data_IF_889766390241
#
_entry.id   IF_889766390241
#
_cell.length_a   1.000
_cell.length_b   1.000
_cell.length_c   1.000
_cell.angle_alpha   90.00
_cell.angle_beta   90.00
_cell.angle_gamma   90.00
#
_symmetry.space_group_name_H-M   'P 1'
#
loop_
_entity.id
_entity.type
_entity.pdbx_description
1 polymer ?
#
# COMPACT_ATOMS: atom_id res chain seq x y z
N UNK A 1 -15.68 21.16 -0.78
CA UNK A 1 -13.92 20.98 -1.15
C UNK A 1 -13.86 21.28 -2.52
N UNK A 2 -13.15 21.97 -3.21
CA UNK A 2 -12.58 21.93 -4.43
C UNK A 2 -11.76 20.46 -4.97
N UNK A 3 -11.67 19.89 -5.70
CA UNK A 3 -10.83 18.94 -6.02
C UNK A 3 -10.79 19.39 -7.55
N UNK A 4 -8.89 18.98 -7.32
CA UNK A 4 -8.57 18.97 -9.26
C UNK A 4 -8.37 18.01 -9.77
N UNK A 5 -9.15 17.39 -11.07
CA UNK A 5 -8.18 16.25 -11.40
C UNK A 5 -8.20 16.71 -12.69
N UNK A 6 -6.76 15.39 -13.09
CA UNK A 6 -6.61 15.44 -14.58
C UNK A 6 -6.39 14.01 -14.97
N UNK A 7 -6.48 13.76 -16.16
CA UNK A 7 -6.69 12.12 -16.39
C UNK A 7 -5.62 12.33 -18.01
N UNK A 8 -5.15 11.52 -18.08
CA UNK A 8 -4.55 11.08 -19.43
C UNK A 8 -4.74 9.45 -19.15
N UNK A 9 -5.08 9.45 -20.71
CA UNK A 9 -5.79 8.03 -20.99
C UNK A 9 -5.40 7.93 -22.73
N UNK A 10 -4.71 7.35 -23.60
CA UNK A 10 -4.45 6.92 -24.63
C UNK A 10 -5.85 6.21 -24.96
N UNK A 11 -6.91 6.74 -26.00
CA UNK A 11 -7.66 5.76 -26.57
C UNK A 11 -7.51 4.56 -26.84
N UNK A 12 -7.57 3.25 -26.61
CA UNK A 12 -7.57 2.51 -26.31
C UNK A 12 -7.92 1.96 -27.98
N UNK A 13 -7.46 1.51 -28.66
CA UNK A 13 -8.00 0.85 -29.69
C UNK A 13 -8.14 -0.86 -29.66
N UNK A 14 -7.68 -1.39 -28.31
CA UNK A 14 -7.22 -2.80 -28.26
C UNK A 14 -8.21 -2.95 -26.79
N UNK A 15 -9.29 -3.95 -27.14
CA UNK A 15 -10.11 -4.07 -26.02
C UNK A 15 -9.71 -4.92 -25.37
N UNK A 16 -9.15 -5.63 -25.14
CA UNK A 16 -7.66 -7.04 -24.08
C UNK A 16 -7.15 -6.35 -23.58
N UNK A 17 -6.49 -5.06 -23.43
CA UNK A 17 -6.06 -4.34 -22.60
C UNK A 17 -6.98 -2.75 -22.52
N UNK A 18 -7.07 -2.67 -20.98
CA UNK A 18 -7.81 -0.98 -21.00
C UNK A 18 -7.12 -0.76 -19.51
N UNK A 19 -7.03 0.53 -19.62
CA UNK A 19 -6.97 1.47 -18.35
C UNK A 19 -8.11 2.73 -17.95
N UNK A 20 -9.16 2.28 -17.45
CA UNK A 20 -9.80 2.92 -17.28
C UNK A 20 -9.83 4.17 -16.42
N UNK A 21 -9.66 5.32 -16.06
CA UNK A 21 -10.16 5.74 -15.03
C UNK A 21 -11.47 6.49 -14.89
N UNK A 22 -11.98 6.41 -13.07
CA UNK A 22 -13.01 6.62 -12.85
C UNK A 22 -13.20 8.14 -11.57
N UNK A 23 -14.24 8.78 -11.21
CA UNK A 23 -14.29 9.46 -10.30
C UNK A 23 -15.59 9.49 -9.99
N UNK A 24 -16.11 9.74 -8.69
CA UNK A 24 -17.53 10.40 -8.02
C UNK A 24 -17.58 11.14 -6.90
N UNK A 25 -18.53 11.90 -6.39
CA UNK A 25 -18.35 12.89 -5.72
C UNK A 25 -19.85 12.56 -5.10
N UNK A 26 -19.15 12.47 -3.49
CA UNK A 26 -20.68 11.67 -2.85
C UNK A 26 -21.10 12.70 -1.73
N UNK A 27 -21.83 13.09 -0.86
CA UNK A 27 -22.21 13.59 0.61
C UNK A 27 -22.40 12.98 1.46
N UNK A 28 -21.75 11.88 2.09
CA UNK A 28 -22.15 10.87 3.40
C UNK A 28 -22.89 11.74 4.21
N UNK A 29 -23.94 11.38 4.94
CA UNK A 29 -24.97 11.98 5.81
C UNK A 29 -24.43 12.09 7.46
N UNK A 30 -23.44 11.57 6.96
CA UNK A 30 -22.64 10.95 8.68
C UNK A 30 -21.48 12.31 8.90
N UNK A 31 -20.89 12.75 7.79
CA UNK A 31 -19.75 13.30 7.79
C UNK A 31 -20.41 14.85 7.45
N UNK A 32 -21.54 15.31 6.93
CA UNK A 32 -21.46 16.89 6.84
C UNK A 32 -20.41 17.58 6.08
N UNK A 33 -19.77 16.76 5.22
CA UNK A 33 -18.66 16.76 4.43
C UNK A 33 -18.76 16.08 2.85
N UNK A 34 -18.29 16.81 1.50
CA UNK A 34 -17.66 16.16 0.38
C UNK A 34 -16.88 15.07 0.68
N UNK A 35 -17.06 14.18 0.00
CA UNK A 35 -15.88 12.64 -0.09
C UNK A 35 -16.07 12.83 -1.55
N UNK A 36 -14.56 12.90 -2.44
CA UNK A 36 -14.15 12.46 -3.63
C UNK A 36 -13.86 11.14 -3.46
N UNK A 37 -14.34 10.07 -4.28
CA UNK A 37 -13.80 9.00 -4.58
C UNK A 37 -13.28 8.84 -6.37
N UNK A 38 -11.81 8.52 -6.47
CA UNK A 38 -10.95 8.71 -7.67
C UNK A 38 -10.39 7.54 -7.51
N UNK A 39 -10.65 6.60 -8.59
CA UNK A 39 -9.80 4.93 -9.38
C UNK A 39 -9.39 5.46 -10.35
N UNK A 40 -8.29 4.80 -10.74
CA UNK A 40 -7.55 3.75 -11.60
C UNK A 40 -7.74 2.44 -11.89
N UNK A 41 -8.46 1.84 -12.85
CA UNK A 41 -8.58 0.25 -12.79
C UNK A 41 -7.86 -0.21 -14.14
N UNK A 42 -7.11 -0.74 -14.23
CA UNK A 42 -6.31 -1.58 -15.28
C UNK A 42 -7.03 -3.40 -15.58
N UNK A 43 -7.37 -3.01 -16.50
CA UNK A 43 -7.82 -4.55 -16.86
C UNK A 43 -6.73 -5.47 -18.13
N UNK A 44 -6.08 -6.29 -17.79
CA UNK A 44 -6.03 -6.94 -19.14
C UNK A 44 -6.13 -8.12 -19.21
N UNK A 45 -7.01 -8.61 -20.06
CA UNK A 45 -7.47 -10.46 -20.58
C UNK A 45 -7.25 -10.53 -21.85
N UNK A 46 -6.78 -12.38 -22.01
CA UNK A 46 -6.87 -12.89 -23.19
C UNK A 46 -8.16 -13.22 -23.70
N UNK A 47 -8.61 -13.11 -22.98
CA UNK A 47 -10.05 -13.64 -23.28
C UNK A 47 -11.50 -12.50 -24.37
N UNK A 48 -12.37 -12.68 -24.89
CA UNK A 48 -13.56 -11.94 -25.19
C UNK A 48 -14.35 -11.29 -24.46
N UNK A 49 -13.95 -11.17 -22.80
CA UNK A 49 -14.58 -10.13 -21.52
C UNK A 49 -14.12 -8.70 -22.06
N UNK A 50 -14.75 -8.13 -22.57
CA UNK A 50 -15.12 -6.63 -22.71
C UNK A 50 -14.90 -5.97 -21.18
N UNK A 51 -13.04 -5.54 -21.08
CA UNK A 51 -12.40 -5.11 -20.16
C UNK A 51 -13.09 -3.46 -19.89
N UNK A 52 -13.65 -3.00 -20.71
CA UNK A 52 -14.23 -1.40 -20.81
C UNK A 52 -15.67 -2.41 -19.47
N UNK A 53 -16.58 -3.34 -20.35
CA UNK A 53 -18.01 -3.06 -19.33
C UNK A 53 -17.09 -3.78 -17.81
N UNK A 54 -16.18 -4.37 -17.60
CA UNK A 54 -15.89 -5.06 -16.90
C UNK A 54 -15.38 -4.10 -15.52
N UNK A 55 -14.75 -2.78 -16.16
CA UNK A 55 -14.13 -2.11 -15.46
C UNK A 55 -15.14 -1.11 -14.94
N UNK A 56 -16.06 -0.71 -15.66
CA UNK A 56 -17.62 0.10 -15.59
C UNK A 56 -18.04 -0.82 -14.21
N UNK A 57 -18.51 -1.90 -14.56
CA UNK A 57 -19.34 -2.98 -13.60
C UNK A 57 -18.86 -2.61 -12.15
N UNK A 58 -17.07 -3.20 -12.04
CA UNK A 58 -16.65 -2.92 -10.92
C UNK A 58 -16.47 -1.53 -10.20
N UNK A 59 -16.28 -0.33 -10.78
CA UNK A 59 -16.66 0.92 -10.61
C UNK A 59 -17.63 1.24 -9.92
N UNK A 60 -18.97 0.93 -10.02
CA UNK A 60 -20.32 1.07 -10.09
C UNK A 60 -20.65 0.32 -9.00
N UNK A 61 -20.00 -0.95 -8.99
CA UNK A 61 -20.14 -1.63 -7.45
C UNK A 61 -19.64 -0.79 -6.25
N UNK A 62 -18.48 -0.49 -6.33
CA UNK A 62 -17.25 0.52 -6.09
C UNK A 62 -17.96 2.09 -5.02
N UNK A 63 -18.66 2.52 -6.42
CA UNK A 63 -18.98 3.86 -6.25
C UNK A 63 -20.63 3.33 -4.77
N UNK A 64 -21.21 2.44 -5.17
CA UNK A 64 -22.37 2.24 -4.77
C UNK A 64 -22.59 1.62 -3.08
N UNK A 65 -21.25 0.98 -2.85
CA UNK A 65 -20.53 0.35 -1.46
C UNK A 65 -20.12 1.97 -0.73
N UNK A 66 -19.62 2.79 -1.79
CA UNK A 66 -18.92 3.68 -1.01
C UNK A 66 -19.98 5.00 -0.09
N UNK A 67 -20.72 4.96 -1.24
CA UNK A 67 -22.05 5.95 -0.78
C UNK A 67 -23.03 5.58 0.12
N UNK A 68 -23.08 4.22 0.35
CA UNK A 68 -23.66 3.68 1.52
C UNK A 68 -23.07 3.14 2.81
N UNK A 69 -21.65 3.00 2.55
CA UNK A 69 -20.90 3.31 3.81
C UNK A 69 -20.47 4.35 4.65
N UNK A 70 -20.28 5.44 3.80
CA UNK A 70 -19.40 6.81 3.70
C UNK A 70 -17.93 5.66 3.98
N UNK A 71 -17.09 6.29 3.02
CA UNK A 71 -15.61 6.30 2.94
C UNK A 71 -15.29 6.94 4.03
N UNK A 72 -14.27 6.59 5.10
CA UNK A 72 -14.20 7.85 5.99
C UNK A 72 -12.29 7.40 6.20
N UNK A 73 -12.12 5.50 6.42
CA UNK A 73 -10.84 5.40 6.85
C UNK A 73 -10.41 4.04 5.61
N UNK A 74 -9.19 3.91 6.39
CA UNK A 74 -8.29 3.29 5.29
C UNK A 74 -8.99 1.79 5.43
N UNK A 75 -9.53 1.20 6.11
CA UNK A 75 -10.35 -0.42 5.97
C UNK A 75 -11.36 -0.35 5.42
N UNK A 76 -12.30 0.85 5.23
CA UNK A 76 -13.50 1.38 4.27
C UNK A 76 -13.17 0.61 2.88
N UNK A 77 -11.72 1.05 2.60
CA UNK A 77 -11.20 1.67 1.08
C UNK A 77 -10.94 0.48 0.62
N UNK A 78 -9.97 -0.88 1.49
CA UNK A 78 -9.79 -1.88 1.63
C UNK A 78 -10.69 -2.74 1.41
N UNK A 79 -11.79 -2.66 2.09
CA UNK A 79 -12.78 -3.58 1.90
C UNK A 79 -13.42 -3.25 0.05
N UNK A 80 -13.61 -2.20 -0.51
CA UNK A 80 -13.80 -1.76 -1.41
C UNK A 80 -13.17 -2.70 -2.53
N UNK A 81 -11.83 -2.65 -2.31
CA UNK A 81 -10.84 -2.83 -3.45
C UNK A 81 -10.69 -4.70 -3.01
N UNK A 82 -10.93 -5.41 -2.10
CA UNK A 82 -10.92 -6.64 -1.66
C UNK A 82 -12.80 -7.22 -2.48
N UNK A 83 -13.45 -6.40 -1.96
CA UNK A 83 -15.12 -6.28 -2.96
C UNK A 83 -14.83 -6.39 -4.04
N UNK A 84 -14.17 -5.16 -4.71
CA UNK A 84 -14.06 -5.03 -6.47
C UNK A 84 -13.39 -6.37 -7.14
N UNK A 85 -12.23 -6.99 -6.28
CA UNK A 85 -11.32 -8.14 -6.63
C UNK A 85 -12.33 -8.97 -6.33
N UNK A 86 -13.21 -9.08 -5.66
CA UNK A 86 -14.00 -10.54 -5.03
C UNK A 86 -15.37 -10.57 -6.95
N UNK A 87 -16.07 -9.80 -7.06
CA UNK A 87 -16.92 -9.49 -8.14
C UNK A 87 -16.07 -9.58 -9.40
N UNK A 88 -15.20 -8.84 -10.15
CA UNK A 88 -14.25 -9.54 -10.99
C UNK A 88 -13.88 -10.77 -10.66
N UNK A 89 -13.67 -11.74 -9.96
CA UNK A 89 -13.42 -12.97 -9.70
C UNK A 89 -14.73 -13.89 -9.91
N UNK A 90 -15.55 -13.22 -9.65
CA UNK A 90 -16.65 -14.20 -9.78
C UNK A 90 -17.38 -13.68 -11.25
N UNK A 91 -17.34 -12.77 -11.81
CA UNK A 91 -17.67 -12.20 -13.24
C UNK A 91 -16.49 -13.39 -14.13
N UNK A 92 -15.83 -13.47 -13.86
CA UNK A 92 -14.91 -14.37 -14.38
C UNK A 92 -14.77 -16.06 -14.53
N UNK A 93 -15.38 -16.37 -13.34
CA UNK A 93 -16.00 -17.39 -12.88
C UNK A 93 -16.88 -18.31 -13.74
N UNK A 94 -17.86 -16.96 -13.62
CA UNK A 94 -19.29 -16.87 -14.69
C UNK A 94 -19.12 -17.11 -15.84
N UNK A 95 -18.33 -16.43 -16.89
CA UNK A 95 -18.22 -16.22 -18.20
C UNK A 95 -17.51 -17.82 -18.87
N UNK A 96 -17.26 -18.15 -18.16
CA UNK A 96 -17.26 -20.08 -18.36
C UNK A 96 -16.44 -20.60 -17.73
N UNK A 97 -16.35 -22.20 -18.18
CA UNK A 97 -16.27 -23.38 -17.69
C UNK A 97 -14.44 -23.89 -17.57
N UNK A 98 -14.06 -23.25 -18.07
CA UNK A 98 -12.28 -23.74 -18.16
C UNK A 98 -11.15 -22.68 -17.25
N UNK A 99 -10.81 -23.52 -16.63
CA UNK A 99 -9.93 -23.54 -15.14
C UNK A 99 -8.88 -22.35 -15.57
N UNK A 100 -8.28 -22.12 -16.64
CA UNK A 100 -7.34 -21.51 -16.92
C UNK A 100 -6.68 -19.81 -17.61
N UNK A 101 -8.26 -19.22 -17.38
CA UNK A 101 -7.96 -17.64 -18.05
C UNK A 101 -7.31 -16.82 -16.92
N UNK A 102 -5.92 -16.55 -17.53
CA UNK A 102 -5.03 -15.31 -17.40
C UNK A 102 -5.87 -14.04 -16.89
N UNK A 103 -6.79 -13.62 -16.22
CA UNK A 103 -6.40 -11.80 -15.77
C UNK A 103 -6.19 -11.45 -14.85
N UNK A 104 -5.30 -10.19 -15.32
CA UNK A 104 -4.67 -9.16 -14.55
C UNK A 104 -5.06 -8.26 -14.52
N UNK A 105 -4.80 -8.01 -13.33
CA UNK A 105 -6.16 -6.35 -13.03
C UNK A 105 -5.20 -5.72 -11.67
N UNK A 106 -5.22 -4.20 -12.01
CA UNK A 106 -4.48 -3.69 -11.19
C UNK A 106 -5.29 -2.04 -10.32
N UNK A 107 -5.34 -2.18 -9.69
CA UNK A 107 -6.70 -1.40 -8.89
C UNK A 107 -6.00 -0.27 -8.09
N UNK A 108 -6.20 1.24 -8.33
CA UNK A 108 -6.14 2.08 -7.09
C UNK A 108 -7.21 3.05 -7.01
N UNK A 109 -7.25 2.98 -5.72
CA UNK A 109 -8.69 3.70 -5.40
C UNK A 109 -8.13 4.86 -4.18
N UNK A 110 -8.78 6.03 -4.55
CA UNK A 110 -8.23 6.92 -3.40
C UNK A 110 -9.34 7.37 -2.89
N UNK A 111 -9.91 8.01 -2.23
CA UNK A 111 -11.03 8.70 -1.03
C UNK A 111 -10.23 9.87 -0.77
N UNK A 112 -10.69 11.46 -0.82
CA UNK A 112 -10.10 12.47 -0.77
C UNK A 112 -11.12 13.54 0.41
N UNK A 113 -11.08 13.34 1.47
CA UNK A 113 -11.52 14.42 2.16
C UNK A 113 -11.24 15.38 2.99
N UNK A 114 -11.44 16.50 3.71
CA UNK A 114 -11.01 17.47 4.35
C UNK A 114 -9.48 17.52 4.80
N UNK A 115 -8.51 17.87 3.77
CA UNK A 115 -7.46 17.29 3.69
C UNK A 115 -6.85 16.25 4.13
N UNK A 116 -7.36 15.36 3.90
CA UNK A 116 -6.74 14.31 3.54
C UNK A 116 -7.21 12.78 2.90
N UNK A 117 -5.96 12.59 2.61
CA UNK A 117 -6.59 11.06 1.41
C UNK A 117 -6.14 9.67 2.02
N UNK A 118 -7.08 8.74 1.95
CA UNK A 118 -7.27 7.45 2.54
C UNK A 118 -7.13 6.57 0.99
N UNK A 119 -6.07 6.06 0.85
CA UNK A 119 -5.66 4.90 -0.51
C UNK A 119 -5.79 3.51 -0.31
N UNK A 120 -5.78 3.07 -1.41
CA UNK A 120 -6.05 1.42 -1.38
C UNK A 120 -5.61 0.69 -2.79
N UNK A 121 -4.48 0.04 -2.74
CA UNK A 121 -3.85 -0.36 -3.90
C UNK A 121 -4.04 -2.11 -3.86
N UNK A 122 -4.69 -2.51 -5.15
CA UNK A 122 -4.50 -4.01 -5.54
C UNK A 122 -3.40 -4.20 -6.76
N UNK A 123 -2.61 -5.00 -7.10
CA UNK A 123 -2.13 -5.45 -8.17
C UNK A 123 -0.51 -3.92 -8.24
N UNK A 124 -0.23 -3.79 -9.60
CA UNK A 124 1.17 -3.06 -9.66
C UNK A 124 1.07 -1.50 -10.34
N UNK A 125 0.28 -0.87 -10.24
CA UNK A 125 0.10 0.75 -9.79
C UNK A 125 1.09 1.34 -9.35
N UNK A 126 1.59 2.48 -9.75
CA UNK A 126 2.47 3.10 -8.99
C UNK A 126 1.60 4.48 -8.43
N UNK A 127 1.61 4.69 -6.72
CA UNK A 127 1.25 5.71 -6.06
C UNK A 127 2.09 6.87 -6.09
N UNK A 128 2.34 7.89 -5.97
CA UNK A 128 3.37 8.91 -5.42
C UNK A 128 2.61 10.35 -5.03
N UNK A 129 3.47 10.94 -3.93
CA UNK A 129 2.48 11.84 -3.63
C UNK A 129 4.56 13.12 -4.07
N UNK A 130 3.89 13.88 -4.28
CA UNK A 130 4.59 15.19 -4.73
C UNK A 130 4.25 16.20 -3.42
N UNK A 131 5.24 16.28 -2.55
CA UNK A 131 5.03 16.96 -1.28
C UNK A 131 6.75 18.18 -1.17
N UNK A 132 6.62 19.53 -1.31
CA UNK A 132 7.88 20.38 -0.89
C UNK A 132 8.81 19.77 -2.28
N UNK A 133 8.59 19.81 -3.45
CA UNK A 133 9.44 19.65 -4.45
C UNK A 133 9.82 18.20 -4.11
N UNK A 134 9.59 17.35 -3.71
CA UNK A 134 9.62 16.18 -3.07
C UNK A 134 9.13 14.85 -3.67
N UNK A 135 9.58 13.96 -4.67
CA UNK A 135 8.78 12.62 -4.86
C UNK A 135 8.18 11.50 -3.99
N UNK A 136 7.71 11.07 -3.33
CA UNK A 136 7.54 9.83 -2.42
C UNK A 136 6.92 9.02 -3.27
N UNK A 137 6.94 7.91 -3.61
CA UNK A 137 6.49 6.56 -3.57
C UNK A 137 6.24 6.20 -2.30
N UNK A 138 4.75 6.08 -2.86
CA UNK A 138 3.96 5.49 -1.67
C UNK A 138 4.01 3.91 -1.77
N UNK A 139 3.53 3.61 -2.91
CA UNK A 139 3.39 1.90 -3.80
C UNK A 139 4.43 0.89 -3.08
N UNK A 140 5.91 1.47 -3.27
CA UNK A 140 6.95 0.67 -2.98
C UNK A 140 6.84 0.28 -1.14
N UNK A 141 6.54 1.86 -0.28
CA UNK A 141 6.14 1.48 1.33
C UNK A 141 5.02 0.99 1.08
N UNK A 142 3.96 0.29 1.01
CA UNK A 142 2.99 -0.50 0.79
C UNK A 142 3.43 -1.61 0.57
N UNK A 143 4.35 -1.95 0.29
CA UNK A 143 4.94 -3.04 -0.68
C UNK A 143 6.10 -3.97 0.28
N UNK A 144 6.75 -2.51 0.60
CA UNK A 144 8.06 -2.85 2.23
C UNK A 144 7.19 -3.55 3.41
N UNK A 145 5.91 -3.09 3.39
CA UNK A 145 5.26 -3.12 4.96
C UNK A 145 4.04 -4.24 4.54
N UNK A 146 3.92 -4.92 3.31
CA UNK A 146 2.91 -5.75 3.25
C UNK A 146 1.46 -5.30 3.30
N UNK A 147 1.30 -4.20 2.88
CA UNK A 147 -0.18 -3.63 3.36
C UNK A 147 -0.60 -2.85 2.21
N UNK A 148 -2.05 -2.96 1.71
CA UNK A 148 -2.51 -2.81 0.90
C UNK A 148 -3.30 -1.01 1.02
N UNK A 149 -3.23 -0.60 1.91
CA UNK A 149 -3.64 0.66 1.86
C UNK A 149 -3.18 1.38 2.85
N UNK A 150 -3.07 3.00 2.87
CA UNK A 150 -2.92 3.82 3.70
C UNK A 150 -3.60 4.85 3.95
N UNK A 151 -3.07 6.08 4.81
CA UNK A 151 -3.76 7.41 4.62
C UNK A 151 -2.64 8.12 4.82
N UNK A 152 -2.56 9.37 4.55
CA UNK A 152 -2.14 10.60 4.47
C UNK A 152 -2.67 12.44 4.66
N UNK A 153 -2.23 12.85 5.43
CA UNK A 153 -3.00 14.08 5.23
C UNK A 153 -2.27 14.87 3.70
N UNK A 154 -2.80 15.72 3.50
CA UNK A 154 -2.87 16.30 2.37
C UNK A 154 -2.60 18.28 2.36
N UNK A 155 -1.20 18.53 1.97
CA UNK A 155 -1.22 19.85 2.36
C UNK A 155 -2.04 20.39 0.91
N UNK A 156 -2.16 21.86 0.71
CA UNK A 156 -2.96 22.71 -0.53
C UNK A 156 -2.29 22.37 -1.44
N UNK A 157 -0.92 22.47 -1.58
CA UNK A 157 0.57 22.55 -2.72
C UNK A 157 0.84 20.60 -3.02
N UNK A 158 0.24 19.89 -2.07
CA UNK A 158 0.43 18.37 -2.56
C UNK A 158 0.39 17.82 -3.90
N UNK A 159 0.64 17.23 -4.60
CA UNK A 159 -0.13 16.45 -5.46
C UNK A 159 0.50 14.93 -5.32
N UNK A 160 -0.86 14.32 -6.07
CA UNK A 160 -0.89 13.00 -5.27
C UNK A 160 -1.11 12.11 -7.48
N UNK A 161 -0.25 11.67 -7.58
CA UNK A 161 -0.48 10.56 -9.19
C UNK A 161 -0.31 9.06 -8.79
N UNK A 162 -1.16 8.38 -9.58
CA UNK A 162 -2.01 7.54 -9.92
C UNK A 162 -1.44 7.20 -11.52
N UNK A 163 -0.40 5.98 -11.53
CA UNK A 163 -0.04 5.29 -13.01
C UNK A 163 0.03 4.10 -12.78
N UNK A 164 -0.10 3.49 -14.07
CA UNK A 164 0.00 2.44 -14.42
C UNK A 164 1.18 1.39 -14.66
N UNK A 165 2.21 0.38 -13.72
CA UNK A 165 3.12 0.05 -13.67
C UNK A 165 4.07 -0.07 -14.77
N UNK A 166 3.41 -0.38 -16.02
CA UNK A 166 4.84 0.26 -17.22
C UNK A 166 5.13 1.24 -17.68
N UNK A 167 4.35 1.98 -17.21
CA UNK A 167 4.78 3.58 -17.85
C UNK A 167 5.90 4.07 -17.87
N UNK A 168 6.84 4.58 -19.35
CA UNK A 168 7.40 5.14 -19.47
C UNK A 168 7.64 6.51 -18.46
N UNK A 169 6.46 6.72 -18.12
CA UNK A 169 6.43 7.82 -16.96
C UNK A 169 6.74 7.64 -15.33
N UNK A 170 7.39 6.03 -15.32
CA UNK A 170 8.64 5.99 -13.93
C UNK A 170 9.34 6.99 -14.46
N UNK A 171 10.03 7.26 -15.28
CA UNK A 171 11.10 7.76 -15.40
C UNK A 171 11.27 9.42 -15.67
N UNK A 172 9.90 9.18 -16.46
CA UNK A 172 9.99 10.84 -16.38
C UNK A 172 9.21 11.29 -15.31
N UNK A 173 8.69 10.71 -14.03
CA UNK A 173 8.45 10.54 -12.87
C UNK A 173 9.39 11.33 -12.13
N UNK A 174 10.72 10.14 -12.21
CA UNK A 174 11.69 10.19 -11.60
C UNK A 174 13.13 11.36 -11.68
N UNK A 175 12.91 11.79 -13.51
CA UNK A 175 13.26 13.47 -13.83
C UNK A 175 12.89 14.15 -13.64
N UNK A 176 11.78 14.31 -13.90
CA UNK A 176 10.47 15.26 -13.47
C UNK A 176 10.82 16.02 -12.38
N UNK A 177 10.97 14.87 -11.38
CA UNK A 177 11.18 15.43 -9.74
C UNK A 177 12.24 16.44 -9.80
N UNK A 178 13.12 17.03 -10.43
CA UNK A 178 13.80 18.15 -10.33
C UNK A 178 12.98 19.48 -11.04
N UNK A 179 12.14 19.31 -10.94
CA UNK A 179 10.98 21.21 -11.01
C UNK A 179 10.82 21.63 -9.92
N UNK A 180 11.20 22.72 -9.50
CA UNK A 180 10.85 23.43 -8.27
C UNK A 180 9.57 23.52 -8.09
N UNK A 181 9.20 24.30 -9.20
CA UNK A 181 7.47 24.07 -8.99
C UNK A 181 6.52 23.03 -9.01
N UNK A 182 5.56 23.42 -8.76
CA UNK A 182 4.13 22.63 -8.78
C UNK A 182 4.13 22.24 -10.67
N UNK A 183 3.99 23.41 -11.34
CA UNK A 183 3.80 24.05 -12.65
C UNK A 183 4.37 23.07 -13.68
N UNK A 184 5.79 23.36 -13.39
CA UNK A 184 6.64 22.46 -13.82
C UNK A 184 6.90 20.87 -13.61
N UNK A 185 6.38 20.65 -12.81
CA UNK A 185 6.15 18.95 -12.49
C UNK A 185 4.71 18.49 -13.28
N UNK A 186 3.91 19.78 -13.38
CA UNK A 186 2.64 19.38 -13.99
C UNK A 186 2.72 19.33 -15.93
N UNK A 187 3.54 20.36 -15.82
CA UNK A 187 3.91 20.29 -17.74
C UNK A 187 5.40 18.88 -17.92
N UNK A 188 5.64 18.44 -16.97
CA UNK A 188 6.69 17.18 -17.59
C UNK A 188 6.10 16.18 -17.75
N UNK A 189 4.79 15.89 -16.40
CA UNK A 189 3.80 14.96 -16.69
C UNK A 189 3.15 14.91 -17.60
N UNK A 190 2.67 16.47 -18.56
CA UNK A 190 1.63 16.32 -19.68
C UNK A 190 2.37 15.83 -20.71
N UNK A 191 4.33 16.29 -20.95
CA UNK A 191 4.74 15.77 -21.99
C UNK A 191 4.85 14.70 -21.95
N UNK A 192 5.20 13.57 -21.10
CA UNK A 192 5.34 12.35 -20.88
C UNK A 192 4.31 11.47 -21.13
N UNK A 193 2.84 12.40 -20.45
CA UNK A 193 1.76 11.19 -20.70
C UNK A 193 1.15 11.07 -22.19
N UNK A 194 1.76 12.19 -23.18
CA UNK A 194 1.53 12.10 -24.68
C UNK A 194 2.49 10.76 -25.30
N UNK A 195 3.22 9.59 -24.58
CA UNK A 195 3.82 8.82 -24.88
C UNK A 195 3.22 7.61 -24.19
N UNK A 196 2.23 7.93 -23.58
CA UNK A 196 2.13 6.56 -23.28
C UNK A 196 1.60 5.49 -24.06
N UNK A 197 1.76 4.33 -23.62
CA UNK A 197 1.19 3.36 -24.50
C UNK A 197 -0.25 2.87 -23.98
N UNK A 198 -0.69 1.96 -25.28
CA UNK A 198 -1.98 1.41 -25.26
C UNK A 198 -2.49 0.74 -23.92
N UNK A 199 -3.48 1.22 -23.19
CA UNK A 199 -3.70 0.39 -22.01
C UNK A 199 -3.08 0.96 -20.44
N UNK A 200 -2.02 2.03 -20.69
CA UNK A 200 -1.15 2.97 -19.62
C UNK A 200 -2.36 3.56 -19.30
N UNK A 201 -2.22 4.49 -18.17
CA UNK A 201 -2.84 5.83 -17.79
C UNK A 201 -2.29 6.24 -16.50
N UNK A 202 -2.33 8.00 -16.37
CA UNK A 202 -2.02 8.41 -15.04
C UNK A 202 -2.91 9.33 -14.64
N UNK A 203 -3.65 9.71 -13.25
CA UNK A 203 -4.22 10.05 -12.56
C UNK A 203 -3.78 11.52 -11.92
N UNK A 204 -3.97 12.26 -12.08
CA UNK A 204 -3.61 13.67 -10.97
C UNK A 204 -4.43 14.06 -10.33
N UNK A 205 -4.41 14.08 -9.12
CA UNK A 205 -4.68 14.89 -7.88
C UNK A 205 -4.85 16.10 -7.41
N UNK A 206 -5.32 16.89 -7.01
CA UNK A 206 -5.19 17.80 -6.07
C UNK A 206 -5.86 18.81 -5.42
N UNK A 207 -5.67 19.47 -4.66
CA UNK A 207 -6.74 20.40 -3.34
C UNK A 207 -6.77 21.72 -4.20
N UNK A 208 -5.55 22.34 -4.63
CA UNK A 208 -5.41 23.46 -4.96
C UNK A 208 -4.64 23.83 -6.86
N UNK A 209 -4.16 22.88 -7.04
CA UNK A 209 -3.39 23.30 -8.50
C UNK A 209 -4.20 22.64 -9.41
N UNK A 210 -4.34 23.75 -10.29
CA UNK A 210 -5.60 23.57 -11.45
C UNK A 210 -4.83 23.48 -12.54
N UNK A 211 -4.46 21.74 -13.20
CA UNK A 211 -4.08 21.19 -13.81
C UNK A 211 -4.31 22.34 -15.26
N UNK A 212 -5.43 22.42 -15.72
CA UNK A 212 -5.80 22.71 -17.21
C UNK A 212 -5.60 23.92 -16.95
N UNK A 213 -4.90 24.72 -16.13
CA UNK A 213 -4.92 26.37 -16.08
C UNK A 213 -3.22 26.03 -16.94
N UNK A 214 -2.40 25.37 -15.35
CA UNK A 214 -1.21 25.66 -16.23
C UNK A 214 -0.97 25.02 -17.54
N UNK A 215 -1.46 23.83 -17.88
CA UNK A 215 -1.01 23.70 -19.72
C UNK A 215 -1.64 24.61 -20.08
N UNK A 216 -2.71 25.11 -19.85
CA UNK A 216 -3.18 26.18 -21.12
C UNK A 216 -2.09 27.68 -21.02
N UNK A 217 -1.95 27.92 -19.96
CA UNK A 217 -0.64 29.18 -20.21
C UNK A 217 0.38 28.97 -20.82
N UNK A 218 0.82 27.49 -20.48
CA UNK A 218 2.33 27.61 -21.17
C UNK A 218 1.89 27.21 -22.45
N UNK A 219 1.31 26.73 -22.92
CA UNK A 219 0.71 26.61 -24.67
C UNK A 219 0.49 27.84 -25.23
N UNK A 220 0.31 28.87 -24.64
CA UNK A 220 0.08 29.98 -25.26
C UNK A 220 1.47 30.36 -25.10
N UNK A 221 2.37 31.05 -24.27
CA UNK A 221 3.57 31.03 -24.34
C UNK A 221 4.37 30.38 -25.74
N UNK A 222 4.16 29.56 -25.77
CA UNK A 222 5.27 28.98 -26.71
C UNK A 222 5.12 29.23 -28.22
N UNK A 223 3.43 29.66 -28.70
CA UNK A 223 2.90 30.21 -29.58
C UNK A 223 3.04 31.43 -30.10
N UNK A 224 3.62 32.15 -29.13
CA UNK A 224 4.00 33.54 -28.85
C UNK A 224 5.65 33.43 -29.59
N UNK A 225 6.18 32.94 -28.88
CA UNK A 225 7.61 32.95 -28.96
C UNK A 225 8.11 32.45 -30.24
N UNK A 226 7.32 31.61 -30.94
CA UNK A 226 7.84 30.93 -32.18
C UNK A 226 6.84 32.06 -33.16
N UNK A 227 5.98 32.21 -32.77
CA UNK A 227 5.57 33.74 -33.82
C UNK A 227 6.31 34.61 -34.37
N UNK A 228 7.36 35.01 -33.05
CA UNK A 228 7.74 36.11 -33.25
C UNK A 228 9.54 36.06 -33.60
N UNK A 229 10.33 34.40 -34.02
CA UNK A 229 11.30 34.27 -34.08
C UNK A 229 10.96 34.14 -35.75
N UNK A 230 10.06 33.49 -36.31
CA UNK A 230 9.53 33.72 -37.61
C UNK A 230 9.76 35.33 -38.72
N UNK A 231 9.56 36.06 -38.02
CA UNK A 231 9.73 37.32 -38.47
C UNK A 231 10.87 38.36 -39.22
N UNK A 232 12.04 37.83 -38.18
CA UNK A 232 13.14 37.98 -39.09
C UNK A 232 13.74 37.73 -40.13
N UNK A 233 13.19 38.30 -41.20
CA UNK A 233 13.53 38.70 -42.95
C UNK A 233 14.68 37.84 -43.18
N UNK A 234 14.84 36.54 -43.58
CA UNK A 234 15.91 36.17 -44.72
C UNK A 234 14.99 37.12 -46.27
N UNK A 235 15.60 38.45 -46.45
CA UNK A 235 15.54 38.77 -48.09
C UNK A 235 16.38 37.89 -49.25
N UNK A 236 15.72 36.90 -49.38
CA UNK A 236 16.10 36.26 -50.44
C UNK A 236 15.38 36.93 -51.79
N UNK A 237 17.32 37.23 -52.53
CA UNK A 237 16.56 37.68 -53.92
C UNK A 237 16.62 36.45 -54.64
N UNK A 238 15.35 36.80 -55.40
CA UNK A 238 14.88 35.43 -56.40
C UNK A 238 15.45 36.37 -57.76
N UNK A 239 16.45 35.45 -58.71
CA UNK A 239 16.71 36.12 -59.79
C UNK A 239 15.55 35.19 -60.77
N UNK A 240 14.91 35.66 -61.61
CA UNK A 240 14.14 35.70 -62.24
C UNK A 240 14.65 34.64 -63.92
N UNK A 241 14.01 33.87 -63.94
CA UNK A 241 14.44 32.70 -65.27
C UNK A 241 13.11 32.33 -65.65
N UNK A 242 12.56 32.89 -67.07
CA UNK A 242 11.32 32.69 -67.74
C UNK A 242 11.24 31.02 -68.01
N UNK A 243 10.09 30.16 -67.85
CA UNK A 243 9.60 28.88 -68.32
C UNK A 243 8.23 29.31 -68.96
N UNK A 244 7.92 28.75 -70.10
CA UNK A 244 6.61 29.14 -70.35
C UNK A 244 5.43 27.54 -70.47
N UNK A 245 4.64 28.07 -69.68
CA UNK A 245 3.72 26.92 -69.88
C UNK A 245 3.07 25.39 -69.99
N UNK A 246 2.11 24.81 -70.32
CA UNK A 246 0.91 25.53 -70.45
C UNK A 246 -0.07 24.70 -69.39
N UNK A 247 -1.71 25.32 -70.14
CA UNK A 247 -2.79 25.27 -69.09
C UNK A 247 -3.48 23.98 -69.63
N UNK A 248 -3.71 22.99 -68.35
CA UNK A 248 -4.72 21.75 -68.75
C UNK A 248 -5.87 22.07 -67.55
N UNK A 249 -7.13 21.88 -67.49
CA UNK A 249 -8.18 21.22 -67.19
C UNK A 249 -8.62 21.26 -65.87
N UNK A 250 -9.86 22.10 -65.71
CA UNK A 250 -10.74 21.86 -64.19
C UNK A 250 -11.34 20.74 -64.16
N UNK A 251 -11.11 19.69 -63.57
CA UNK A 251 -12.70 18.89 -63.32
C UNK A 251 -12.56 18.54 -61.68
N UNK A 252 -13.51 18.39 -61.33
CA UNK A 252 -13.09 17.12 -59.78
C UNK A 252 -14.05 17.64 -58.81
N UNK A 253 -15.55 17.75 -58.94
CA UNK A 253 -16.28 17.59 -57.95
C UNK A 253 -15.73 17.22 -56.42
N UNK A 254 -16.31 17.69 -55.25
CA UNK A 254 -16.80 17.19 -54.32
C UNK A 254 -17.81 17.65 -54.24
N UNK A 255 -18.07 15.60 -53.83
CA UNK A 255 -19.33 15.10 -53.17
C UNK A 255 -19.25 15.69 -51.58
N UNK A 256 -19.79 16.29 -50.75
CA UNK A 256 -20.02 15.62 -49.53
C UNK A 256 -21.08 14.88 -49.04
N UNK A 257 -20.92 13.82 -48.77
CA UNK A 257 -20.88 12.43 -48.14
C UNK A 257 -21.56 13.13 -46.82
N UNK A 258 -23.07 13.25 -46.38
CA UNK A 258 -23.75 13.30 -45.47
C UNK A 258 -24.16 11.98 -44.98
N UNK A 259 -23.17 11.78 -43.85
CA UNK A 259 -23.70 10.18 -43.26
C UNK A 259 -25.17 10.76 -42.58
N UNK A 260 -25.89 9.48 -42.55
CA UNK A 260 -27.23 9.32 -42.04
C UNK A 260 -26.96 9.46 -40.23
N UNK A 261 -28.03 10.50 -39.50
CA UNK A 261 -28.33 10.16 -38.48
C UNK A 261 -28.93 8.74 -37.86
N UNK A 262 -28.46 8.03 -37.18
CA UNK A 262 -28.92 6.66 -36.75
C UNK A 262 -29.62 7.22 -35.30
N UNK A 263 -30.96 7.09 -35.43
CA UNK A 263 -32.02 6.95 -34.55
C UNK A 263 -31.49 6.30 -33.23
N UNK A 264 -31.89 6.35 -32.21
CA UNK A 264 -30.82 5.39 -30.63
C UNK A 264 -32.76 5.16 -30.60
N UNK A 265 -32.95 3.87 -30.11
CA UNK A 265 -34.00 3.61 -29.87
C UNK A 265 -34.75 3.63 -27.99
N UNK A 266 -35.32 4.95 -27.79
CA UNK A 266 -36.02 5.45 -26.45
C UNK A 266 -36.27 4.37 -25.42
N UNK A 267 -35.66 3.86 -24.42
CA UNK A 267 -36.48 3.13 -23.91
C UNK A 267 -37.44 3.32 -23.06
N UNK A 268 -38.27 2.89 -22.93
CA UNK A 268 -39.35 2.77 -22.13
C UNK A 268 -39.46 2.26 -20.88
N UNK A 269 -39.74 2.75 -19.41
CA UNK A 269 -39.84 2.58 -18.17
C UNK A 269 -40.73 1.85 -18.65
N UNK A 270 -40.83 0.52 -18.40
CA UNK A 270 -42.08 -0.27 -18.25
C UNK A 270 -42.03 -0.78 -16.41
N UNK A 271 -43.15 0.09 -15.85
CA UNK A 271 -43.49 -0.14 -14.67
C UNK A 271 -44.54 -1.33 -14.78
N UNK A 272 -43.83 -2.31 -13.62
CA UNK A 272 -44.29 -3.67 -13.81
C UNK A 272 -45.16 -3.90 -11.95
N UNK A 273 -46.04 -3.41 -12.23
CA UNK A 273 -47.17 -3.66 -11.10
C UNK A 273 -47.67 -4.98 -11.15
N UNK A 274 -46.73 -6.01 -10.41
CA UNK A 274 -47.08 -7.46 -10.15
C UNK A 274 -47.70 -7.52 -8.37
N UNK A 275 -49.05 -7.48 -8.32
CA UNK A 275 -49.91 -8.23 -7.28
C UNK A 275 -49.26 -9.74 -7.29
N UNK A 276 -49.18 -10.09 -5.62
CA UNK A 276 -49.04 -11.70 -5.60
C UNK A 276 -50.08 -11.99 -4.18
N UNK A 277 -50.92 -12.43 -4.26
CA UNK A 277 -51.38 -12.97 -3.38
C UNK A 277 -50.77 -14.09 -2.23
N UNK A 278 -51.04 -14.17 -1.22
CA UNK A 278 -50.30 -14.54 -0.15
C UNK A 278 -51.37 -15.85 0.46
N UNK A 279 -51.68 -16.89 0.25
CA UNK A 279 -51.69 -18.16 1.35
C UNK A 279 -50.85 -19.03 1.62
N UNK A 280 -51.07 -19.27 3.13
CA UNK A 280 -50.00 -20.04 3.23
C UNK A 280 -50.07 -21.75 3.75
N UNK A 281 -48.77 -22.17 3.17
CA UNK A 281 -48.68 -23.73 3.67
C UNK A 281 -47.86 -24.07 4.86
N UNK A 282 -48.20 -24.39 5.91
CA UNK A 282 -47.19 -25.59 6.90
C UNK A 282 -46.65 -26.33 6.41
N UNK A 283 -45.27 -26.42 6.43
CA UNK A 283 -44.31 -28.13 6.55
C UNK A 283 -43.33 -27.46 7.21
N UNK A 284 -43.55 -27.75 8.33
CA UNK A 284 -41.92 -27.39 9.15
C UNK A 284 -41.32 -28.87 9.27
N UNK A 285 -40.48 -29.13 8.66
CA UNK A 285 -39.42 -30.29 8.74
C UNK A 285 -38.21 -30.26 9.28
N UNK A 286 -38.49 -30.76 10.64
CA UNK A 286 -37.51 -30.83 11.22
C UNK A 286 -36.21 -31.71 11.12
N UNK A 287 -34.99 -31.01 11.12
CA UNK A 287 -34.19 -31.87 11.64
C UNK A 287 -32.52 -31.12 11.65
N UNK A 288 -31.80 -30.96 12.95
CA UNK A 288 -30.57 -30.77 13.10
C UNK A 288 -30.11 -29.41 13.96
N UNK A 289 -30.30 -29.68 15.01
CA UNK A 289 -29.57 -28.81 16.01
C UNK A 289 -27.75 -29.15 15.81
N UNK A 290 -27.18 -28.03 15.93
CA UNK A 290 -26.01 -28.12 15.74
C UNK A 290 -25.62 -27.53 16.80
N UNK A 291 -24.35 -27.79 17.62
CA UNK A 291 -23.69 -27.37 18.93
C UNK A 291 -23.13 -25.59 18.51
N UNK A 292 -23.86 -25.09 19.55
CA UNK A 292 -22.94 -23.91 19.91
C UNK A 292 -22.17 -24.02 20.91
N UNK A 293 -21.25 -23.89 20.57
CA UNK A 293 -19.94 -23.44 22.11
C UNK A 293 -19.78 -22.75 22.65
N UNK A 294 -20.53 -22.48 24.18
CA UNK A 294 -20.89 -21.20 24.58
C UNK A 294 -19.54 -19.83 25.37
N UNK A 295 -19.59 -19.41 24.40
CA UNK A 295 -18.14 -18.45 24.36
C UNK A 295 -17.89 -17.34 25.89
N UNK A 296 -18.76 -18.18 27.05
CA UNK A 296 -19.07 -17.88 28.29
C UNK A 296 -17.95 -18.39 29.02
N UNK A 297 -17.38 -19.57 28.76
CA UNK A 297 -16.13 -20.52 29.15
C UNK A 297 -14.89 -19.54 28.90
N UNK A 298 -14.70 -18.63 28.07
CA UNK A 298 -13.23 -17.76 27.78
C UNK A 298 -13.44 -16.87 28.51
N UNK A 299 -14.51 -16.25 28.92
CA UNK A 299 -14.46 -14.68 29.62
C UNK A 299 -13.87 -15.00 31.38
N UNK A 300 -14.31 -16.16 31.77
CA UNK A 300 -14.27 -16.93 33.33
C UNK A 300 -12.71 -16.40 33.43
N UNK A 301 -11.80 -17.75 32.40
CA UNK A 301 -10.39 -17.99 32.75
C UNK A 301 -9.12 -16.55 32.17
N UNK A 302 -10.02 -15.78 31.68
CA UNK A 302 -9.13 -14.51 31.40
C UNK A 302 -9.47 -13.69 33.12
N UNK A 303 -10.32 -13.07 33.21
CA UNK A 303 -10.56 -12.44 34.49
C UNK A 303 -10.09 -13.58 36.13
N UNK A 304 -9.98 -14.80 35.78
CA UNK A 304 -8.90 -15.51 37.25
C UNK A 304 -7.58 -15.52 36.33
N UNK A 305 -7.12 -15.14 35.12
CA UNK A 305 -5.55 -14.65 35.61
C UNK A 305 -4.75 -13.66 35.38
N UNK A 306 -6.01 -12.32 35.62
CA UNK A 306 -5.44 -11.06 35.52
C UNK A 306 -5.97 -10.75 37.37
N UNK A 307 -6.73 -11.91 38.55
CA UNK A 307 -6.44 -11.43 39.56
C UNK A 307 -5.04 -12.06 40.09
N UNK A 308 -4.83 -13.37 39.36
CA UNK A 308 -3.71 -14.22 39.87
C UNK A 308 -2.05 -13.16 39.59
N UNK A 309 -1.85 -12.46 38.48
CA UNK A 309 -1.32 -11.48 38.05
C UNK A 309 -1.54 -10.78 38.84
N UNK A 310 -2.39 -9.83 39.55
CA UNK A 310 -2.64 -8.51 40.38
C UNK A 310 -1.95 -9.01 41.57
N UNK A 311 -2.44 -10.09 42.22
CA UNK A 311 -2.16 -10.74 43.41
C UNK A 311 0.04 -10.83 43.38
N UNK A 312 0.49 -11.11 42.63
CA UNK A 312 1.76 -11.34 42.41
C UNK A 312 2.22 -9.86 42.40
N UNK A 313 1.80 -9.14 41.81
CA UNK A 313 2.72 -8.08 41.88
C UNK A 313 2.35 -7.07 42.96
N UNK A 314 1.50 -7.29 43.59
CA UNK A 314 0.78 -6.30 45.06
C UNK A 314 1.85 -7.29 46.12
N UNK A 315 2.31 -8.53 45.97
CA UNK A 315 2.86 -9.24 46.87
C UNK A 315 4.50 -8.92 46.12
N UNK A 316 5.35 -8.34 45.10
CA UNK A 316 6.57 -8.19 44.98
C UNK A 316 6.41 -6.57 45.14
N UNK A 317 5.22 -5.79 45.03
CA UNK A 317 4.99 -4.07 44.84
C UNK A 317 6.40 -3.90 46.25
N UNK A 318 6.01 -4.61 47.40
CA UNK A 318 7.09 -3.85 48.66
C UNK A 318 8.78 -4.44 48.30
N UNK A 319 8.54 -5.23 47.33
CA UNK A 319 10.59 -5.99 47.00
C UNK A 319 10.71 -5.17 46.28
N UNK A 320 10.25 -4.19 45.11
CA UNK A 320 10.51 -3.34 44.31
C UNK A 320 11.68 -2.31 44.97
N UNK A 321 10.86 -1.83 45.99
CA UNK A 321 11.50 -0.73 47.05
C UNK A 321 13.03 -1.52 47.71
N UNK A 322 13.03 -2.67 48.00
CA UNK A 322 13.92 -3.11 48.82
C UNK A 322 15.06 -3.67 47.58
N UNK A 323 14.31 -4.40 46.40
CA UNK A 323 15.53 -4.51 44.98
C UNK A 323 15.72 -2.99 45.19
N UNK A 324 15.82 -1.87 44.88
CA UNK A 324 16.04 -0.75 44.10
C UNK A 324 17.46 -0.09 45.36
N UNK A 325 17.16 -0.74 46.63
CA UNK A 325 18.39 -0.27 47.49
C UNK A 325 19.20 -1.57 47.46
N UNK A 326 19.34 -2.59 47.28
CA UNK A 326 20.31 -3.42 46.72
C UNK A 326 21.30 -3.21 45.33
N UNK A 327 20.03 -3.19 44.26
CA UNK A 327 20.68 -2.87 42.95
C UNK A 327 22.13 -1.37 42.99
N UNK A 328 20.97 -0.10 43.81
CA UNK A 328 21.72 0.93 43.96
C UNK A 328 23.23 0.29 44.70
N UNK A 329 23.50 -0.46 45.92
CA UNK A 329 24.37 -0.97 46.30
C UNK A 329 25.81 -1.98 45.81
N UNK A 330 24.94 -2.57 44.87
CA UNK A 330 25.40 -3.62 43.62
C UNK A 330 25.56 -3.42 42.66
N UNK A 331 25.36 -1.83 42.09
CA UNK A 331 25.54 -1.10 40.82
C UNK A 331 27.24 -0.98 40.29
N UNK A 332 28.28 -0.88 41.53
CA UNK A 332 29.64 -0.96 41.15
C UNK A 332 29.74 -2.37 40.42
N UNK A 333 29.55 -3.26 41.57
CA UNK A 333 29.41 -4.87 41.03
C UNK A 333 28.69 -4.97 39.82
N UNK A 334 27.60 -4.95 39.44
CA UNK A 334 26.68 -5.15 38.48
C UNK A 334 27.67 -4.38 37.03
N UNK A 335 28.42 -3.14 37.56
CA UNK A 335 28.83 -2.53 36.17
C UNK A 335 30.67 -3.28 35.75
N UNK A 336 30.89 -3.58 36.96
CA UNK A 336 32.44 -4.51 36.17
C UNK A 336 31.82 -6.07 35.68
N UNK A 337 30.60 -6.84 36.57
CA UNK A 337 30.15 -7.73 36.36
C UNK A 337 29.47 -7.70 34.75
N UNK A 338 29.21 -6.62 34.21
CA UNK A 338 28.54 -6.41 32.90
C UNK A 338 29.74 -6.03 32.15
N UNK A 339 30.70 -5.51 32.23
CA UNK A 339 31.74 -5.19 31.26
C UNK A 339 32.50 -6.95 31.40
N UNK A 340 32.52 -7.59 32.26
CA UNK A 340 32.99 -8.45 31.57
C UNK A 340 31.90 -9.58 31.40
N UNK A 341 30.87 -9.48 31.22
CA UNK A 341 29.74 -10.39 30.85
C UNK A 341 29.37 -9.63 29.20
N UNK A 342 29.59 -8.37 29.44
CA UNK A 342 29.71 -7.79 27.73
C UNK A 342 30.78 -8.30 26.67
N UNK A 343 31.98 -8.81 27.50
CA UNK A 343 33.22 -9.48 26.40
C UNK A 343 32.50 -10.93 26.14
N UNK A 344 32.45 -11.13 27.46
CA UNK A 344 32.25 -12.81 27.38
C UNK A 344 30.96 -13.10 26.18
N UNK A 345 29.55 -12.47 26.45
CA UNK A 345 28.65 -12.31 25.37
C UNK A 345 29.19 -11.79 24.12
N UNK A 346 29.98 -11.02 23.60
CA UNK A 346 30.56 -10.78 22.77
C UNK A 346 31.23 -11.75 21.94
N UNK A 347 32.14 -12.87 22.13
CA UNK A 347 32.67 -13.64 22.35
C UNK A 347 31.91 -14.92 21.84
N UNK A 348 31.00 -15.06 22.74
CA UNK A 348 29.64 -16.03 22.75
C UNK A 348 28.99 -15.75 21.51
N UNK A 349 28.35 -14.46 21.61
CA UNK A 349 28.12 -13.83 19.65
C UNK A 349 28.72 -14.43 18.36
N UNK A 350 29.81 -14.02 18.88
CA UNK A 350 31.06 -14.26 17.38
C UNK A 350 30.64 -15.80 17.35
N UNK A 351 30.87 -16.86 18.39
CA UNK A 351 30.19 -18.31 18.23
C UNK A 351 29.65 -18.56 17.69
N UNK A 352 28.61 -18.48 18.47
CA UNK A 352 27.37 -18.77 17.65
C UNK A 352 26.65 -17.91 16.54
N UNK A 353 27.49 -16.74 16.12
CA UNK A 353 27.47 -16.25 14.71
C UNK A 353 27.88 -17.26 13.79
N UNK A 354 29.46 -17.80 13.47
CA UNK A 354 30.39 -18.40 13.16
C UNK A 354 29.40 -20.13 13.08
N UNK A 355 28.55 -20.70 14.13
CA UNK A 355 28.32 -21.91 14.15
C UNK A 355 27.04 -21.29 13.15
N UNK A 356 25.97 -20.46 13.20
CA UNK A 356 24.47 -20.06 12.66
C UNK A 356 24.98 -20.37 10.80
N UNK A 357 26.28 -19.32 10.58
CA UNK A 357 26.71 -19.29 9.29
C UNK A 357 27.34 -20.77 9.30
N UNK A 358 28.69 -21.31 9.63
CA UNK A 358 28.90 -22.63 8.82
C UNK A 358 27.51 -23.79 8.74
N UNK A 359 26.34 -23.51 9.88
CA UNK A 359 25.35 -24.32 9.42
C UNK A 359 24.14 -24.24 8.46
N UNK A 360 24.07 -23.24 8.33
CA UNK A 360 22.94 -22.35 7.47
C UNK A 360 23.13 -21.69 6.66
N UNK A 361 24.08 -20.66 6.24
CA UNK A 361 24.97 -19.99 5.35
C UNK A 361 24.58 -20.24 3.92
N UNK A 362 25.00 -21.90 3.70
CA UNK A 362 24.91 -22.66 2.67
C UNK A 362 23.09 -22.77 1.92
N UNK A 363 22.34 -22.32 3.46
CA UNK A 363 20.59 -22.72 2.87
C UNK A 363 19.73 -21.21 2.16
N UNK A 364 19.61 -21.38 1.46
CA UNK A 364 19.04 -20.51 0.19
C UNK A 364 18.15 -19.43 0.88
N UNK A 365 17.16 -19.72 2.17
CA UNK A 365 16.18 -19.21 3.31
C UNK A 365 17.18 -17.93 4.16
N UNK A 366 18.48 -18.83 4.34
CA UNK A 366 19.10 -17.67 5.47
C UNK A 366 20.11 -16.64 4.52
N UNK A 367 20.25 -17.25 3.82
CA UNK A 367 20.39 -16.03 2.28
C UNK A 367 19.68 -15.11 2.09
N UNK A 368 18.36 -15.16 2.19
CA UNK A 368 17.23 -14.52 1.78
C UNK A 368 16.94 -13.73 3.10
N UNK A 369 17.32 -14.63 4.13
CA UNK A 369 16.84 -13.01 5.26
C UNK A 369 18.06 -12.64 5.64
N UNK A 370 19.17 -12.78 5.53
CA UNK A 370 20.57 -12.09 5.65
C UNK A 370 20.40 -10.42 4.54
N UNK A 371 20.24 -11.12 3.49
CA UNK A 371 20.06 -9.57 2.71
C UNK A 371 18.69 -8.78 3.13
N UNK A 372 17.54 -9.13 3.24
CA UNK A 372 16.68 -8.24 3.94
C UNK A 372 17.18 -7.84 5.35
N UNK A 373 17.64 -7.84 6.05
CA UNK A 373 18.59 -7.27 7.12
C UNK A 373 19.23 -6.46 6.77
N UNK A 374 20.41 -6.63 5.72
CA UNK A 374 21.27 -5.34 5.09
C UNK A 374 20.51 -4.45 4.43
N UNK A 375 19.15 -4.71 3.69
CA UNK A 375 18.61 -3.27 3.09
C UNK A 375 18.15 -2.58 3.83
N UNK A 376 17.52 -3.34 5.24
CA UNK A 376 16.87 -2.51 6.40
C UNK A 376 17.84 -1.88 6.94
N UNK A 377 19.11 -1.49 6.87
CA UNK A 377 20.06 -0.45 7.49
C UNK A 377 20.16 0.63 6.63
N UNK A 378 19.68 0.64 4.78
CA UNK A 378 20.28 1.82 4.13
C UNK A 378 18.90 3.17 5.19
N UNK A 379 19.65 3.79 5.38
CA UNK A 379 18.32 5.27 6.07
C UNK A 379 17.24 5.56 5.10
N UNK A 380 16.12 5.37 4.86
CA UNK A 380 14.76 6.15 4.44
C UNK A 380 14.81 7.56 4.77
N UNK A 381 14.77 8.02 3.83
CA UNK A 381 13.72 9.49 4.57
C UNK A 381 13.10 9.57 5.48
N UNK A 382 13.21 10.16 6.37
CA UNK A 382 12.13 10.19 7.36
C UNK A 382 10.24 10.79 6.53
N UNK A 383 9.42 9.50 6.62
CA UNK A 383 8.25 9.79 6.66
C UNK A 383 7.24 10.29 7.28
N UNK A 384 7.40 11.35 7.93
CA UNK A 384 6.86 11.82 8.92
C UNK A 384 5.45 12.49 8.40
N UNK A 385 4.59 11.54 8.44
CA UNK A 385 2.80 12.04 8.20
C UNK A 385 1.91 11.11 7.60
N UNK A 386 2.81 9.93 7.05
CA UNK A 386 2.46 8.89 6.67
C UNK A 386 1.89 7.90 7.32
N UNK A 387 0.36 7.41 7.63
CA UNK A 387 0.02 6.65 8.58
C UNK A 387 -0.31 5.03 7.74
N UNK A 388 0.69 4.53 7.64
CA UNK A 388 0.36 3.28 7.17
C UNK A 388 -0.11 2.27 7.40
N UNK A 389 -2.07 2.16 7.44
CA UNK A 389 -2.73 1.82 8.51
C UNK A 389 -2.90 1.42 10.10
N UNK A 390 -3.90 1.29 10.26
CA UNK A 390 -3.99 1.21 11.50
C UNK A 390 -3.43 -0.47 12.40
N UNK A 391 -2.05 -0.90 11.56
CA UNK A 391 -1.67 -2.04 12.03
C UNK A 391 -0.92 -2.20 13.47
N UNK A 392 -1.80 -2.71 14.31
CA UNK A 392 -1.81 -3.36 14.94
C UNK A 392 -1.40 -4.33 15.39
N UNK A 393 -1.08 -5.47 14.12
CA UNK A 393 -0.75 -6.58 14.16
C UNK A 393 1.23 -6.77 14.13
N UNK A 394 2.13 -5.90 13.88
CA UNK A 394 3.35 -5.62 14.25
C UNK A 394 3.45 -6.05 15.56
N UNK A 395 3.16 -4.83 16.62
CA UNK A 395 3.16 -4.87 17.98
C UNK A 395 2.93 -6.69 18.30
N UNK A 396 1.78 -7.15 17.71
CA UNK A 396 1.53 -8.81 18.47
C UNK A 396 2.46 -9.77 17.63
N UNK A 397 3.21 -9.42 17.01
CA UNK A 397 4.50 -10.34 16.55
C UNK A 397 5.94 -9.86 17.66
N UNK A 398 5.82 -8.68 17.83
CA UNK A 398 7.11 -8.11 18.56
C UNK A 398 6.59 -8.81 20.04
N UNK A 399 5.38 -8.89 20.56
CA UNK A 399 4.86 -9.35 21.37
C UNK A 399 5.34 -10.37 21.81
N UNK A 400 5.10 -11.70 20.87
CA UNK A 400 5.40 -12.86 20.66
C UNK A 400 6.34 -12.90 21.16
N UNK A 401 7.39 -12.49 20.00
CA UNK A 401 8.94 -12.61 20.41
C UNK A 401 9.76 -12.06 21.80
N UNK A 402 9.26 -11.67 22.08
CA UNK A 402 9.49 -11.07 23.39
C UNK A 402 9.43 -12.29 24.08
N UNK A 403 8.11 -12.58 24.48
CA UNK A 403 7.71 -13.71 25.45
C UNK A 403 8.38 -14.99 25.05
N UNK A 404 8.63 -15.27 23.38
CA UNK A 404 9.81 -16.53 23.62
C UNK A 404 11.31 -16.06 23.51
N UNK A 405 11.71 -14.84 23.63
CA UNK A 405 12.72 -14.47 24.11
C UNK A 405 12.92 -14.34 25.17
N UNK A 406 11.88 -14.21 26.54
CA UNK A 406 12.26 -14.16 27.91
C UNK A 406 12.34 -15.68 28.66
N UNK A 407 11.40 -16.43 27.58
CA UNK A 407 11.30 -18.10 28.38
C UNK A 407 12.65 -18.59 27.67
N UNK A 408 13.34 -18.21 26.46
CA UNK A 408 14.64 -18.97 26.18
C UNK A 408 15.70 -18.45 27.64
N UNK A 409 15.65 -16.88 27.60
CA UNK A 409 16.17 -16.35 29.16
C UNK A 409 16.29 -17.22 30.10
N UNK A 410 15.36 -17.54 30.66
CA UNK A 410 14.70 -18.47 31.89
C UNK A 410 15.43 -19.85 31.87
N UNK A 411 15.06 -20.39 30.63
CA UNK A 411 15.79 -21.67 30.54
C UNK A 411 17.28 -21.82 30.70
N UNK A 412 17.99 -20.89 30.02
CA UNK A 412 19.67 -20.55 29.97
C UNK A 412 19.74 -20.49 31.96
N UNK A 413 18.66 -19.03 32.16
CA UNK A 413 19.12 -19.04 33.92
C UNK A 413 19.27 -20.53 34.84
N UNK A 414 18.03 -20.75 34.58
CA UNK A 414 17.88 -22.40 35.51
C UNK A 414 18.89 -23.15 35.06
N UNK A 415 19.55 -23.46 33.45
CA UNK A 415 20.87 -24.21 33.15
C UNK A 415 21.76 -23.91 33.93
N UNK A 416 21.94 -22.02 33.66
CA UNK A 416 23.60 -21.99 34.61
C UNK A 416 23.41 -22.63 36.12
N UNK A 417 21.94 -22.07 36.83
CA UNK A 417 21.75 -22.45 38.17
C UNK A 417 22.04 -23.56 38.46
N UNK A 418 21.83 -24.63 37.37
CA UNK A 418 22.02 -26.04 38.30
C UNK A 418 23.67 -26.59 38.14
N UNK A 419 24.04 -25.90 37.08
CA UNK A 419 25.56 -25.69 37.01
C UNK A 419 26.74 -25.36 37.94
N UNK A 420 26.14 -23.68 38.45
CA UNK A 420 27.00 -23.29 40.26
C UNK A 420 26.47 -23.82 40.97
N UNK A 421 25.57 -24.87 41.36
CA UNK A 421 25.25 -25.66 42.21
C UNK A 421 25.91 -26.54 42.67
N UNK A 422 26.08 -27.03 41.22
CA UNK A 422 27.22 -28.42 41.21
C UNK A 422 28.65 -28.34 41.41
N UNK A 423 29.18 -27.22 41.12
CA UNK A 423 30.52 -26.43 41.35
C UNK A 423 30.64 -26.25 42.95
N UNK A 424 29.38 -25.38 43.46
CA UNK A 424 29.79 -25.29 44.45
C UNK A 424 29.72 -26.63 45.76
N UNK A 425 29.02 -27.69 44.82
CA UNK A 425 28.81 -28.42 46.32
C UNK A 425 30.74 -29.69 45.74
N UNK A 426 31.45 -29.54 44.41
CA UNK A 426 32.74 -29.71 44.35
C UNK A 426 33.43 -29.01 45.45
N UNK A 427 33.43 -28.34 45.20
CA UNK A 427 34.36 -26.79 46.15
C UNK A 427 34.40 -27.11 47.56
N UNK A 428 33.17 -27.63 47.91
CA UNK A 428 32.85 -28.15 49.55
C UNK A 428 33.48 -29.31 49.98
N UNK A 429 33.20 -30.51 48.87
CA UNK A 429 34.05 -31.34 48.55
C UNK A 429 35.87 -31.31 49.03
N UNK A 430 36.32 -30.82 47.86
CA UNK A 430 37.47 -30.32 48.09
C UNK A 430 37.58 -29.76 49.39
N UNK A 431 37.08 -28.87 49.82
CA UNK A 431 37.69 -27.72 51.16
C UNK A 431 37.73 -28.64 52.64
N UNK A 432 36.61 -29.85 51.95
CA UNK A 432 36.97 -31.12 53.65
C UNK A 432 37.67 -31.85 53.19
N UNK A 433 38.01 -32.23 52.43
CA UNK A 433 39.19 -33.17 51.99
C UNK A 433 40.67 -32.52 52.25
N UNK A 434 40.58 -31.17 51.38
CA UNK A 434 41.73 -30.42 52.27
C UNK A 434 41.64 -30.41 54.07
N UNK A 435 40.60 -29.97 54.10
CA UNK A 435 40.78 -29.69 56.19
C UNK A 435 40.52 -30.89 56.63
N UNK A 436 40.51 -32.70 56.20
CA UNK A 436 40.67 -33.81 56.81
C UNK A 436 42.56 -33.84 56.35
N UNK A 437 42.78 -33.52 55.37
CA UNK A 437 44.46 -33.75 55.42
C UNK A 437 45.01 -33.02 56.15
N UNK A 438 45.21 -32.16 56.37
CA UNK A 438 45.88 -30.85 57.47
C UNK A 438 45.65 -31.68 58.50
N UNK A 439 44.25 -32.26 59.35
CA UNK A 439 44.35 -32.30 60.42
C UNK A 439 44.70 -33.70 60.98
N UNK A 440 45.06 -34.81 59.84
CA UNK A 440 45.89 -35.60 60.13
C UNK A 440 47.31 -35.82 59.81
N UNK A 441 48.11 -34.93 60.36
CA UNK A 441 49.57 -34.57 59.96
C UNK A 441 49.91 -34.10 60.90
N UNK A 442 48.98 -33.48 62.21
CA UNK A 442 50.03 -33.42 63.50
C UNK A 442 49.28 -34.54 64.38
#
# INVERSE_FOLDING_TARGET
MRIFLKEYSPESANQSKITSQFSTSFHPSNLGKDCYLVGLISISTETEIDAVSASRFIWNAISDQAHQTGIIDVNSVKDLVEEAVLKLKELVKNHDKTENFKISFDFSICSVSDGKIVFAQAGDHKLFVRRGGTLIDISKTLKENNVIGGSAALNESDIIVIASARSSLEDALKTGVNGDSADEFVLGIDASASHLANGEGVLLISQSVNFDEIIKTNRVEIDEETANVTSEKEEVTYTEKDSELPVSERIGLTETVTKPLIDLPSYEETKSTGVLTQEPSQDAVEISQESAIPQTALKGSIKSIKETVAKIILVLAPLNNLLGRVIKKLSPLIKSFSAKLKIYLEKLRLKLWSFVNATFGRKIWFKRVKAKISQSRISSPSLKGIRLGEYRASALRNKRFATLGAAVVVVIAVLMGIRATQNLKATKELAKEFNDFYSSTD
#
